data_IF_974809266340
#
_entry.id   IF_974809266340
#
_cell.length_a   1.000
_cell.length_b   1.000
_cell.length_c   1.000
_cell.angle_alpha   90.00
_cell.angle_beta   90.00
_cell.angle_gamma   90.00
#
_symmetry.space_group_name_H-M   'P 1'
#
loop_
_entity.id
_entity.type
_entity.pdbx_description
1 polymer ?
#
# COMPACT_ATOMS: atom_id res chain seq x y z
N UNK A 1 5.23 -5.02 -19.53
CA UNK A 1 6.38 -5.80 -19.20
C UNK A 1 6.29 -6.10 -17.87
N UNK A 2 6.98 -7.30 -17.28
CA UNK A 2 6.50 -7.90 -15.86
C UNK A 2 7.39 -6.60 -15.05
N UNK A 3 6.78 -6.94 -13.71
CA UNK A 3 6.92 -5.25 -12.65
C UNK A 3 8.43 -6.19 -12.44
N UNK A 4 9.73 -5.07 -12.10
CA UNK A 4 10.82 -6.10 -12.18
C UNK A 4 10.45 -5.57 -10.56
N UNK A 5 11.12 -6.42 -9.55
CA UNK A 5 10.98 -6.56 -8.27
C UNK A 5 12.11 -5.38 -7.90
N UNK A 6 11.94 -4.77 -7.14
CA UNK A 6 12.86 -4.04 -6.37
C UNK A 6 14.20 -4.27 -5.34
N UNK A 7 15.27 -4.55 -6.08
CA UNK A 7 16.46 -5.61 -5.12
C UNK A 7 16.32 -4.82 -3.85
N UNK A 8 16.46 -3.48 -4.01
CA UNK A 8 17.06 -2.37 -2.32
C UNK A 8 15.86 -1.28 -2.46
N UNK A 9 14.92 -1.24 -1.25
CA UNK A 9 14.31 -0.26 -1.04
C UNK A 9 15.10 1.29 -0.70
N UNK A 10 14.57 2.20 -0.99
CA UNK A 10 15.11 3.20 -0.81
C UNK A 10 14.85 4.17 0.28
N UNK A 11 15.26 4.48 1.39
CA UNK A 11 15.50 4.85 3.17
C UNK A 11 14.37 5.98 2.81
N UNK A 12 14.85 6.93 2.21
CA UNK A 12 13.76 8.22 1.71
C UNK A 12 12.36 7.73 1.28
N UNK A 13 12.36 7.18 0.62
CA UNK A 13 10.55 6.49 0.08
C UNK A 13 10.21 5.71 0.92
N UNK A 14 10.49 4.55 1.62
CA UNK A 14 10.54 3.91 2.83
C UNK A 14 9.97 5.19 4.08
N UNK A 15 10.56 5.91 4.05
CA UNK A 15 10.50 7.00 5.31
C UNK A 15 9.13 7.59 4.93
N UNK A 16 9.01 8.41 3.60
CA UNK A 16 7.88 8.61 3.19
C UNK A 16 6.82 8.23 2.98
N UNK A 17 6.62 7.07 2.49
CA UNK A 17 5.28 6.07 2.62
C UNK A 17 5.22 5.70 4.29
N UNK A 18 5.73 5.90 5.00
CA UNK A 18 5.48 5.72 6.24
C UNK A 18 4.87 6.47 6.95
N UNK A 19 5.25 7.89 6.59
CA UNK A 19 4.85 9.22 7.08
C UNK A 19 3.47 9.61 6.38
N UNK A 20 3.28 9.31 4.81
CA UNK A 20 1.84 9.33 4.48
C UNK A 20 1.06 8.44 4.73
N UNK A 21 1.01 7.25 5.28
CA UNK A 21 0.02 6.19 5.25
C UNK A 21 -0.41 7.00 7.30
N UNK A 22 0.49 7.45 7.81
CA UNK A 22 0.60 7.52 9.44
C UNK A 22 -0.34 9.08 9.18
N UNK A 23 -0.04 10.05 7.98
CA UNK A 23 -1.17 11.08 7.88
C UNK A 23 -2.30 10.65 7.39
N UNK A 24 -2.56 10.12 6.34
CA UNK A 24 -3.95 9.83 5.74
C UNK A 24 -4.72 8.54 6.64
N UNK A 25 -4.26 7.94 7.84
CA UNK A 25 -5.39 7.17 8.47
C UNK A 25 -4.97 7.54 9.74
N UNK A 26 -4.41 9.40 10.19
CA UNK A 26 -4.41 9.62 11.57
C UNK A 26 -3.82 8.36 12.71
N UNK A 27 -2.60 7.87 12.32
CA UNK A 27 -1.97 7.19 13.64
C UNK A 27 -0.79 7.68 13.72
N UNK A 28 0.01 7.58 14.81
CA UNK A 28 0.86 8.18 15.41
C UNK A 28 2.14 7.14 14.73
N UNK A 29 2.30 6.19 14.45
CA UNK A 29 3.24 5.30 13.80
C UNK A 29 3.07 3.84 13.10
N UNK A 30 3.26 3.49 12.03
CA UNK A 30 3.22 2.08 11.49
C UNK A 30 3.65 0.80 12.26
N UNK A 31 3.26 -0.28 12.55
CA UNK A 31 3.89 -1.31 13.22
C UNK A 31 5.13 -2.12 12.02
N UNK A 32 5.70 -2.66 12.92
CA UNK A 32 6.60 -3.24 12.20
C UNK A 32 6.79 -4.71 11.29
N UNK A 33 5.45 -5.18 11.47
CA UNK A 33 4.94 -5.94 10.67
C UNK A 33 4.02 -5.41 9.21
N UNK A 34 3.70 -4.16 9.71
CA UNK A 34 3.19 -3.63 8.44
C UNK A 34 3.98 -3.03 7.19
N UNK A 35 4.96 -2.24 7.95
CA UNK A 35 6.03 -2.39 6.77
C UNK A 35 6.84 -3.06 6.45
N UNK A 36 7.15 -4.65 7.27
CA UNK A 36 8.28 -5.24 6.73
C UNK A 36 7.48 -6.08 5.51
N UNK A 37 6.18 -6.39 5.37
CA UNK A 37 5.12 -7.27 4.90
C UNK A 37 5.04 -6.23 3.53
N UNK A 38 4.92 -5.19 3.62
CA UNK A 38 4.44 -4.02 2.36
C UNK A 38 6.09 -3.79 1.19
N UNK A 39 7.24 -4.02 2.48
CA UNK A 39 8.23 -4.18 2.10
C UNK A 39 9.04 -5.47 1.10
N UNK A 40 8.32 -6.60 1.65
CA UNK A 40 8.63 -8.12 0.98
C UNK A 40 7.94 -7.85 -0.54
N UNK A 41 6.57 -7.37 -0.43
CA UNK A 41 5.65 -7.15 -1.71
C UNK A 41 6.17 -6.34 -2.59
N UNK A 42 6.77 -5.34 -2.02
CA UNK A 42 7.70 -4.23 -3.24
C UNK A 42 8.68 -4.91 -4.00
N UNK A 43 9.72 -5.71 -2.76
CA UNK A 43 10.71 -6.60 -3.39
C UNK A 43 10.44 -7.92 -4.48
N UNK A 44 8.81 -8.13 -4.37
CA UNK A 44 8.30 -9.33 -5.39
C UNK A 44 8.74 -10.80 -4.38
N UNK A 45 8.27 -10.45 -2.97
CA UNK A 45 8.60 -12.00 -2.36
C UNK A 45 7.30 -12.13 -1.98
N UNK A 46 7.05 -13.27 -2.33
CA UNK A 46 5.87 -14.36 -1.37
C UNK A 46 5.78 -13.67 0.26
N UNK A 47 4.76 -13.16 0.52
CA UNK A 47 4.89 -13.17 1.86
C UNK A 47 3.31 -13.65 2.40
N UNK A 48 3.27 -14.63 3.58
CA UNK A 48 2.59 -14.79 4.03
C UNK A 48 2.66 -13.94 5.64
N UNK A 49 1.05 -13.28 5.86
CA UNK A 49 1.04 -12.44 6.96
C UNK A 49 0.11 -13.00 7.84
N UNK A 50 0.44 -13.22 9.37
CA UNK A 50 -0.45 -13.91 10.36
C UNK A 50 -0.08 -13.04 11.37
N UNK A 51 -1.45 -12.51 11.50
CA UNK A 51 -1.80 -11.08 12.40
C UNK A 51 -3.06 -11.54 12.52
N UNK A 52 -3.33 -11.43 13.62
CA UNK A 52 -4.84 -11.60 14.43
C UNK A 52 -5.87 -10.81 13.62
N UNK A 53 -7.08 -10.77 14.08
CA UNK A 53 -7.86 -9.57 13.81
C UNK A 53 -8.04 -8.36 14.44
N UNK A 54 -8.18 -7.61 13.90
CA UNK A 54 -7.90 -6.49 14.35
C UNK A 54 -6.39 -5.94 14.83
N UNK A 55 -5.34 -6.90 14.32
CA UNK A 55 -4.09 -6.35 14.20
C UNK A 55 -3.80 -5.43 13.21
N UNK A 56 -4.46 -4.76 12.39
CA UNK A 56 -4.24 -3.62 11.58
C UNK A 56 -3.59 -4.10 10.13
N UNK A 57 -3.92 -5.28 9.74
CA UNK A 57 -3.28 -6.55 8.10
C UNK A 57 -3.24 -5.40 7.81
N UNK A 58 -4.32 -4.19 7.40
CA UNK A 58 -4.71 -4.15 5.82
C UNK A 58 -3.71 -2.98 5.67
N UNK A 59 -3.12 -2.05 6.55
CA UNK A 59 -2.28 -1.37 6.51
C UNK A 59 -1.42 -1.50 5.62
N UNK A 60 -0.78 -2.99 5.74
CA UNK A 60 0.40 -3.47 4.82
C UNK A 60 0.21 -3.89 3.49
N UNK A 61 -1.25 -4.15 3.20
CA UNK A 61 -1.59 -4.08 1.83
C UNK A 61 -1.59 -2.30 1.35
N UNK A 62 -1.34 -1.63 1.88
CA UNK A 62 -1.60 -0.19 0.96
C UNK A 62 -0.53 0.76 1.04
N UNK A 63 0.95 -0.56 1.85
CA UNK A 63 2.09 0.46 1.90
C UNK A 63 2.57 0.20 0.49
N UNK A 64 2.85 -0.60 -0.20
CA UNK A 64 3.14 -0.97 -1.42
C UNK A 64 2.92 -0.38 -2.68
N UNK A 65 1.77 0.37 -2.50
CA UNK A 65 0.48 1.16 -3.40
C UNK A 65 1.37 2.61 -3.13
N UNK A 66 1.48 2.75 -1.82
CA UNK A 66 1.66 4.19 -1.49
C UNK A 66 3.49 4.44 -1.97
N UNK A 67 3.94 3.09 -1.78
CA UNK A 67 5.53 2.80 -1.91
C UNK A 67 5.73 2.96 -3.76
N UNK A 68 5.00 2.08 -4.36
CA UNK A 68 5.13 1.98 -5.73
C UNK A 68 4.79 3.64 -6.79
N UNK A 69 4.33 4.18 -5.84
CA UNK A 69 3.59 5.50 -6.48
C UNK A 69 4.06 6.53 -6.53
N UNK A 70 5.51 6.46 -6.92
CA UNK A 70 6.09 7.54 -7.68
C UNK A 70 5.48 8.87 -7.18
N UNK A 71 4.10 9.19 -8.62
CA UNK A 71 3.55 10.14 -8.16
C UNK A 71 1.92 9.91 -8.52
N UNK A 72 0.75 9.87 -7.22
CA UNK A 72 -0.42 10.17 -7.45
C UNK A 72 -0.70 11.78 -7.21
N UNK A 73 0.43 12.07 -8.82
CA UNK A 73 0.19 13.72 -9.23
C UNK A 73 -0.91 14.28 -9.58
N UNK A 74 -1.75 15.34 -9.44
CA UNK A 74 -2.64 15.66 -10.81
C UNK A 74 -2.09 16.10 -11.78
N UNK A 75 -0.77 16.16 -12.12
CA UNK A 75 -0.24 17.21 -12.62
C UNK A 75 0.66 16.26 -13.76
N UNK A 76 1.62 15.04 -13.24
CA UNK A 76 1.83 14.08 -13.80
C UNK A 76 1.50 12.75 -13.88
N UNK A 77 0.53 12.54 -15.11
CA UNK A 77 -0.49 11.51 -15.11
C UNK A 77 0.18 10.63 -16.27
N UNK A 78 1.45 10.27 -16.70
CA UNK A 78 1.62 9.11 -17.35
C UNK A 78 1.25 7.91 -17.02
N UNK A 79 -0.15 7.24 -17.91
CA UNK A 79 -0.56 6.43 -17.88
C UNK A 79 1.13 4.81 -17.63
N UNK A 80 1.64 4.94 -18.20
CA UNK A 80 2.85 3.62 -18.28
C UNK A 80 3.41 3.10 -17.21
N UNK A 81 3.20 4.13 -16.19
CA UNK A 81 4.21 4.47 -14.38
C UNK A 81 3.27 4.04 -13.35
N UNK A 82 1.71 4.31 -14.13
CA UNK A 82 1.23 3.55 -12.60
C UNK A 82 1.67 2.52 -12.20
N UNK A 83 1.14 2.27 -11.35
CA UNK A 83 1.17 0.30 -10.22
C UNK A 83 0.10 0.78 -10.08
N UNK A 84 -0.67 -0.91 -10.22
CA UNK A 84 -2.27 -1.00 -9.21
C UNK A 84 -1.71 -2.26 -8.17
N UNK A 85 -2.58 -1.98 -7.15
CA UNK A 85 -2.65 -2.87 -6.26
C UNK A 85 -3.73 -4.20 -6.19
N UNK A 86 -3.84 -5.57 -6.91
CA UNK A 86 -4.97 -6.32 -7.12
C UNK A 86 -4.99 -6.84 -5.74
N UNK A 87 -6.47 -6.77 -4.95
CA UNK A 87 -6.78 -7.37 -3.94
C UNK A 87 -8.08 -8.19 -3.87
N UNK A 88 -7.71 -9.22 -3.46
CA UNK A 88 -8.71 -10.72 -4.16
C UNK A 88 -9.35 -10.79 -2.60
N UNK A 89 -10.77 -11.18 -2.34
CA UNK A 89 -11.01 -11.25 -1.20
C UNK A 89 -12.97 -11.74 -1.09
N UNK A 90 -12.79 -12.98 -0.20
CA UNK A 90 -14.31 -13.48 -0.64
C UNK A 90 -15.14 -12.90 -0.16
N UNK A 91 -15.33 -11.49 0.72
CA UNK A 91 -15.95 -10.53 1.43
C UNK A 91 -16.53 -9.52 0.66
N UNK A 92 -17.52 -8.93 -0.20
CA UNK A 92 -18.01 -8.28 -1.13
C UNK A 92 -18.06 -6.51 -0.41
N UNK A 93 -18.68 -6.83 0.89
CA UNK A 93 -19.16 -5.89 1.62
C UNK A 93 -17.62 -5.43 2.18
N UNK A 94 -17.07 -6.04 2.38
CA UNK A 94 -15.41 -5.59 3.40
C UNK A 94 -14.46 -5.19 1.84
N UNK A 95 -14.88 -5.45 0.86
CA UNK A 95 -13.66 -4.60 -0.30
C UNK A 95 -14.51 -3.49 -0.84
N UNK A 96 -16.03 -3.23 -0.72
CA UNK A 96 -16.44 -1.99 -0.90
C UNK A 96 -16.44 -0.90 0.35
N UNK A 97 -16.06 -1.26 1.48
CA UNK A 97 -15.77 -0.28 2.79
C UNK A 97 -14.23 -0.13 2.89
N UNK A 98 -13.26 -1.04 2.49
CA UNK A 98 -12.14 -0.48 1.74
C UNK A 98 -11.76 0.30 0.49
N UNK A 99 -12.65 -0.09 -0.48
CA UNK A 99 -12.64 0.88 -1.66
C UNK A 99 -13.20 2.38 -1.09
N UNK A 100 -14.12 2.48 -0.21
CA UNK A 100 -14.67 3.46 -0.06
C UNK A 100 -13.65 4.87 1.11
N UNK A 101 -12.66 3.41 2.20
CA UNK A 101 -11.96 4.40 3.08
C UNK A 101 -11.21 4.81 1.79
N UNK A 102 -10.17 3.91 0.74
CA UNK A 102 -9.19 4.96 0.09
C UNK A 102 -9.35 5.95 -0.53
N UNK A 103 -10.91 5.59 -1.22
CA UNK A 103 -11.47 6.55 -1.90
C UNK A 103 -11.37 8.15 -1.26
N UNK A 104 -12.07 7.98 -0.27
CA UNK A 104 -12.34 9.49 1.17
C UNK A 104 -10.97 9.95 0.88
N UNK A 105 -9.81 9.50 1.44
CA UNK A 105 -8.54 9.61 1.22
C UNK A 105 -7.74 10.43 0.15
N UNK A 106 -8.13 10.09 -1.17
CA UNK A 106 -8.04 10.74 -2.06
C UNK A 106 -7.34 9.80 -3.06
N UNK A 107 -6.97 7.97 -2.48
CA UNK A 107 -7.01 7.01 -3.15
C UNK A 107 -7.83 6.54 -4.25
N UNK A 108 -7.60 5.74 -5.52
CA UNK A 108 -8.29 5.73 -6.30
C UNK A 108 -8.47 4.36 -6.10
N UNK A 109 -9.83 3.95 -6.15
CA UNK A 109 -10.27 2.42 -5.39
C UNK A 109 -11.17 1.98 -6.27
N UNK A 110 -11.37 0.67 -6.92
CA UNK A 110 -12.64 0.42 -7.77
C UNK A 110 -13.06 -1.11 -6.86
#
# INVERSE_FOLDING_TARGET
>A
MPVRPVLELDPERVQRTNTLLCQLWNIPSLRAHQEQAGSNMVKGSHTVLDVPTGGGKTLAFWWPLLYSSYYWSPVNDSPSTRKNLLVISPLVALMEEQAKDLTKRGIPAL
#
